data_IF_677903831411
#
_entry.id   IF_677903831411
#
_cell.length_a   1.000
_cell.length_b   1.000
_cell.length_c   1.000
_cell.angle_alpha   90.00
_cell.angle_beta   90.00
_cell.angle_gamma   90.00
#
_symmetry.space_group_name_H-M   'P 1'
#
loop_
_entity.id
_entity.type
_entity.pdbx_description
1 polymer ?
#
# COMPACT_ATOMS: atom_id res chain seq x y z
N UNK A 1 9.07 -24.03 7.46
CA UNK A 1 7.59 -22.80 7.87
C UNK A 1 7.77 -21.61 8.37
N UNK A 2 8.00 -20.93 6.81
CA UNK A 2 8.36 -19.50 6.89
C UNK A 2 6.79 -18.16 6.97
N UNK A 3 6.04 -18.75 8.07
CA UNK A 3 5.12 -18.05 8.27
C UNK A 3 5.24 -16.11 8.60
N UNK A 4 6.62 -15.82 7.99
CA UNK A 4 6.48 -13.78 7.97
C UNK A 4 5.67 -13.26 6.82
N UNK A 5 4.50 -13.15 7.38
CA UNK A 5 3.46 -12.38 6.42
C UNK A 5 3.47 -11.10 6.55
N UNK A 6 3.89 -10.80 5.50
CA UNK A 6 4.50 -8.94 5.66
C UNK A 6 3.29 -8.29 6.24
N UNK A 7 2.07 -8.12 5.97
CA UNK A 7 0.57 -7.93 6.33
C UNK A 7 0.65 -8.00 8.31
N UNK A 8 1.28 -8.95 8.73
CA UNK A 8 1.55 -8.73 10.23
C UNK A 8 2.33 -7.79 10.64
N UNK A 9 3.25 -7.56 10.21
CA UNK A 9 4.24 -6.32 10.57
C UNK A 9 3.92 -5.20 10.18
N UNK A 10 3.20 -4.94 9.01
CA UNK A 10 3.19 -3.51 8.68
C UNK A 10 1.34 -2.97 9.30
N UNK A 11 1.68 -1.66 10.00
CA UNK A 11 0.62 -1.66 10.40
C UNK A 11 -0.60 -0.83 9.33
N UNK A 12 -1.65 -1.09 9.78
CA UNK A 12 -2.72 -0.59 8.60
C UNK A 12 -3.06 0.88 8.12
N UNK A 13 -2.94 1.37 7.18
CA UNK A 13 -2.82 3.10 6.96
C UNK A 13 -4.23 3.59 7.50
N UNK A 14 -4.07 4.38 8.52
CA UNK A 14 -5.47 5.44 8.97
C UNK A 14 -5.36 6.64 8.26
N UNK A 15 -4.56 7.15 7.80
CA UNK A 15 -4.77 8.76 6.79
C UNK A 15 -4.89 9.98 7.97
N UNK A 16 -4.15 10.04 9.05
CA UNK A 16 -4.51 10.76 9.89
C UNK A 16 -3.75 12.09 9.83
N UNK A 17 -3.82 12.96 10.50
CA UNK A 17 -3.70 14.37 10.69
C UNK A 17 -2.07 15.49 9.96
N UNK A 18 -1.15 14.45 9.68
CA UNK A 18 -0.03 14.90 8.98
C UNK A 18 0.04 13.83 7.84
N UNK A 19 -0.36 14.32 6.78
CA UNK A 19 -0.74 13.58 5.76
C UNK A 19 0.12 12.97 4.78
N UNK A 20 0.92 14.07 4.52
CA UNK A 20 2.19 13.95 3.77
C UNK A 20 3.41 12.48 4.07
N UNK A 21 3.93 13.11 4.86
CA UNK A 21 5.06 12.04 5.77
C UNK A 21 4.43 10.94 6.16
N UNK A 22 3.54 10.96 6.56
CA UNK A 22 3.02 9.78 7.21
C UNK A 22 2.58 8.48 6.15
N UNK A 23 2.31 9.28 5.12
CA UNK A 23 2.06 8.29 4.10
C UNK A 23 3.15 8.08 3.01
N UNK A 24 3.94 8.92 2.77
CA UNK A 24 5.38 8.71 2.76
C UNK A 24 5.88 7.67 3.07
N UNK A 25 6.50 7.77 4.66
CA UNK A 25 7.34 6.90 5.67
C UNK A 25 6.29 5.56 5.59
N UNK A 26 4.94 5.33 5.88
CA UNK A 26 3.88 3.94 5.38
C UNK A 26 4.48 3.23 3.89
N UNK A 27 3.98 4.05 2.97
CA UNK A 27 4.64 3.23 1.69
C UNK A 27 6.27 2.88 1.55
N UNK A 28 7.04 3.68 2.32
CA UNK A 28 8.58 3.39 1.87
C UNK A 28 8.29 2.18 3.11
N UNK A 29 7.76 1.93 4.11
CA UNK A 29 8.09 0.79 4.72
C UNK A 29 7.08 -0.38 4.56
N UNK A 30 6.15 -0.48 3.55
CA UNK A 30 5.63 -1.29 2.70
C UNK A 30 6.29 -1.75 1.96
N UNK A 31 6.91 -1.29 0.88
CA UNK A 31 8.11 -1.30 -0.11
C UNK A 31 8.73 -2.16 0.54
N UNK A 32 9.38 -2.01 1.55
CA UNK A 32 10.53 -2.49 2.37
C UNK A 32 10.32 -3.87 2.24
N UNK A 33 8.90 -3.62 3.40
CA UNK A 33 9.21 -5.62 3.88
C UNK A 33 8.55 -6.08 2.47
N UNK A 34 7.92 -5.63 1.34
CA UNK A 34 7.86 -6.80 1.02
C UNK A 34 8.67 -7.10 -0.48
N UNK A 35 9.82 -6.22 -0.63
CA UNK A 35 11.12 -6.44 -1.07
C UNK A 35 12.28 -7.49 -0.28
N UNK A 36 11.66 -7.53 0.72
CA UNK A 36 12.20 -8.96 1.76
C UNK A 36 11.69 -10.10 1.61
N UNK A 37 10.45 -10.18 0.39
CA UNK A 37 9.99 -11.39 0.31
C UNK A 37 9.85 -12.04 -0.89
N UNK A 38 10.85 -11.42 -1.97
CA UNK A 38 10.69 -11.95 -2.92
C UNK A 38 10.07 -12.27 -3.73
N UNK A 39 8.73 -11.45 -4.20
CA UNK A 39 7.55 -11.60 -4.49
C UNK A 39 7.91 -10.60 -5.76
N UNK A 40 7.20 -10.40 -7.01
CA UNK A 40 7.01 -10.04 -7.69
C UNK A 40 6.05 -8.71 -7.57
N UNK A 41 6.56 -7.64 -8.15
CA UNK A 41 5.91 -6.11 -7.57
C UNK A 41 4.81 -6.06 -7.72
N UNK A 42 4.08 -6.59 -8.93
CA UNK A 42 2.64 -6.52 -9.13
C UNK A 42 1.60 -7.54 -7.87
N UNK A 43 2.52 -8.45 -7.60
CA UNK A 43 1.87 -9.17 -6.81
C UNK A 43 1.63 -8.65 -5.06
N UNK A 44 1.85 -7.46 -4.90
CA UNK A 44 1.59 -6.77 -4.14
C UNK A 44 1.06 -6.17 -4.03
N UNK A 45 0.12 -5.67 -4.97
CA UNK A 45 -1.14 -4.48 -4.87
C UNK A 45 -2.11 -5.53 -3.65
N UNK A 46 -2.34 -6.64 -4.24
CA UNK A 46 -3.35 -7.49 -2.75
C UNK A 46 -2.94 -7.10 -1.88
N UNK A 47 -2.02 -7.29 -1.07
CA UNK A 47 -1.35 -7.21 0.48
C UNK A 47 -1.26 -5.69 0.62
N UNK A 48 -1.42 -4.82 -0.21
CA UNK A 48 -1.64 -3.15 -0.07
C UNK A 48 -2.80 -2.73 0.18
N UNK A 49 -3.64 -3.44 -1.08
CA UNK A 49 -5.40 -3.23 -0.54
C UNK A 49 -5.71 -3.47 0.32
N UNK A 50 -5.44 -4.60 1.00
CA UNK A 50 -5.64 -5.17 2.43
C UNK A 50 -4.93 -4.39 3.45
N UNK A 51 -3.94 -3.81 3.47
CA UNK A 51 -3.09 -2.90 4.26
C UNK A 51 -3.86 -1.50 4.65
N UNK A 52 -4.89 -1.09 3.64
CA UNK A 52 -5.50 -0.06 4.06
C UNK A 52 -6.67 0.04 4.98
N UNK A 53 -7.23 1.11 5.65
CA UNK A 53 -8.48 0.95 6.52
C UNK A 53 -9.50 1.24 5.41
N UNK A 54 -10.62 0.75 5.91
CA UNK A 54 -11.87 0.89 5.25
C UNK A 54 -12.38 2.18 4.78
N UNK A 55 -12.00 3.20 5.72
CA UNK A 55 -12.16 4.86 5.15
C UNK A 55 -11.17 4.98 4.15
N UNK A 56 -10.12 4.62 3.70
CA UNK A 56 -9.00 4.81 2.60
C UNK A 56 -9.86 3.93 1.50
N UNK A 57 -10.66 3.03 1.47
CA UNK A 57 -10.92 2.20 0.50
C UNK A 57 -11.76 2.52 -0.44
N UNK A 58 -12.62 3.44 -0.05
CA UNK A 58 -13.77 4.22 -1.10
C UNK A 58 -13.28 4.68 -1.99
N UNK A 59 -11.82 5.54 -2.14
CA UNK A 59 -11.73 6.10 -3.07
C UNK A 59 -10.28 5.26 -3.90
N UNK A 60 -9.72 4.22 -2.84
CA UNK A 60 -9.06 3.52 -3.79
C UNK A 60 -9.92 2.34 -4.69
N UNK A 61 -11.07 1.77 -3.99
CA UNK A 61 -12.09 1.31 -4.69
C UNK A 61 -12.40 1.69 -6.14
N UNK A 62 -12.39 3.63 -6.45
CA UNK A 62 -12.62 4.01 -8.14
C UNK A 62 -11.73 3.94 -8.66
N UNK A 63 -10.84 3.15 -8.43
CA UNK A 63 -9.30 3.07 -9.56
C UNK A 63 -9.44 2.15 -10.68
N UNK A 64 -9.38 2.04 -11.69
CA UNK A 64 -9.24 0.98 -12.77
C UNK A 64 -9.03 -0.08 -12.20
N UNK A 65 -9.25 -0.83 -12.70
CA UNK A 65 -8.80 -2.11 -12.31
C UNK A 65 -7.03 -2.70 -12.68
N UNK A 66 -6.85 -1.89 -14.71
CA UNK A 66 -5.37 -1.95 -14.64
C UNK A 66 -4.32 -1.16 -13.59
N UNK A 67 -4.62 0.13 -12.72
CA UNK A 67 -4.34 0.68 -12.02
C UNK A 67 -3.96 -0.08 -11.19
N UNK A 68 -4.79 -1.06 -10.43
CA UNK A 68 -4.85 -2.01 -9.52
C UNK A 68 -3.72 -3.13 -9.07
N UNK A 69 -3.54 -3.62 -10.31
CA UNK A 69 -2.87 -4.82 -11.26
C UNK A 69 -1.56 -4.73 -11.06
N UNK A 70 -1.10 -2.93 -10.76
CA UNK A 70 0.68 -2.77 -11.40
C UNK A 70 1.11 -1.77 -10.12
N UNK A 71 1.99 -2.07 -9.69
CA UNK A 71 1.86 -1.69 -8.46
C UNK A 71 2.83 -0.28 -8.57
N UNK A 72 3.26 -0.30 -9.77
CA UNK A 72 3.93 1.71 -10.21
C UNK A 72 2.87 2.32 -10.57
N UNK A 73 1.64 1.45 -11.05
CA UNK A 73 0.53 2.34 -11.00
C UNK A 73 -0.53 2.82 -9.88
N UNK A 74 -0.31 1.97 -9.27
CA UNK A 74 -1.05 1.93 -7.48
C UNK A 74 -0.51 2.83 -6.53
N UNK A 75 0.92 2.76 -6.34
CA UNK A 75 1.95 3.18 -5.70
C UNK A 75 1.65 4.96 -6.04
N UNK A 76 1.74 5.16 -7.41
CA UNK A 76 2.17 6.22 -7.87
C UNK A 76 0.33 6.98 -7.34
N UNK A 77 -0.76 6.34 -7.66
CA UNK A 77 -2.20 7.05 -7.41
C UNK A 77 -1.88 7.46 -5.13
N UNK A 78 -1.71 6.14 -4.81
CA UNK A 78 -1.33 6.74 -3.46
C UNK A 78 -0.46 8.00 -2.88
N UNK A 79 0.36 8.13 -3.60
CA UNK A 79 1.18 9.37 -3.57
C UNK A 79 0.41 10.26 -3.92
N UNK A 80 -0.45 10.75 -5.31
CA UNK A 80 -1.17 11.60 -5.51
C UNK A 80 -2.34 11.91 -4.58
N UNK A 81 -2.59 10.88 -4.02
CA UNK A 81 -3.95 11.41 -3.42
C UNK A 81 -4.10 11.51 -1.56
N UNK A 82 -2.16 10.62 -1.15
CA UNK A 82 -2.77 10.91 0.42
C UNK A 82 -1.39 11.42 0.73
N UNK A 83 -0.27 12.11 -0.43
CA UNK A 83 1.51 12.74 -0.18
C UNK A 83 0.99 14.43 -0.77
N UNK A 84 -0.21 14.74 -1.53
CA UNK A 84 -0.11 15.98 -1.30
C UNK A 84 -0.66 16.76 -0.37
#
# INVERSE_FOLDING_TARGET
MASHRPLDRIKPFSGSSNKSENSMQWLRTFAYEMTGTHTEADKWCIPFDLSLRDGVIHGFRQLPKKTKRTWKLLSNAFIHYFCS
#
